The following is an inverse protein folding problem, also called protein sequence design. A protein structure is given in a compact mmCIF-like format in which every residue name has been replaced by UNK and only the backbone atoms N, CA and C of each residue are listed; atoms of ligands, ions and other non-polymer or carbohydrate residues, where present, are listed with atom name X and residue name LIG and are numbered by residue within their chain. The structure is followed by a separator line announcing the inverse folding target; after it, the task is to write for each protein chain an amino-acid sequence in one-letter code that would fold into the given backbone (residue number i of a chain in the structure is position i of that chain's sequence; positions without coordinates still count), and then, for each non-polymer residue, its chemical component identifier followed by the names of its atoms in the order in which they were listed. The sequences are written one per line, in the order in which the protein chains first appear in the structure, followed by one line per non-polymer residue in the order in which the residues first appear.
data_IF_011737185056
#
_entry.id   IF_011737185056
#
_cell.length_a   1.000
_cell.length_b   1.000
_cell.length_c   1.000
_cell.angle_alpha   90.00
_cell.angle_beta   90.00
_cell.angle_gamma   90.00
#
_symmetry.space_group_name_H-M   'P 1'
#
loop_
_entity.id
_entity.type
_entity.pdbx_description
1 polymer ?
#
# COMPACT_ATOMS: atom_id res chain seq x y z
N UNK A 1 13.14 -46.57 -11.34
CA UNK A 1 12.46 -44.99 -11.02
C UNK A 1 11.76 -44.07 -11.94
N UNK A 2 10.64 -43.82 -12.47
CA UNK A 2 9.77 -42.81 -13.43
C UNK A 2 10.94 -42.46 -14.18
N UNK A 3 10.18 -42.41 -15.86
CA UNK A 3 10.46 -41.61 -16.89
C UNK A 3 9.86 -40.80 -16.73
N UNK A 4 9.89 -39.14 -16.92
CA UNK A 4 8.58 -38.61 -17.84
C UNK A 4 9.41 -37.17 -18.24
N UNK A 5 8.54 -36.93 -19.35
CA UNK A 5 8.88 -36.51 -20.57
C UNK A 5 8.48 -35.31 -20.57
N UNK A 6 9.35 -34.10 -21.08
CA UNK A 6 8.65 -32.75 -21.03
C UNK A 6 8.54 -33.03 -22.74
N UNK A 7 7.57 -33.11 -23.48
CA UNK A 7 7.15 -32.77 -24.28
C UNK A 7 6.12 -31.09 -24.77
N UNK A 8 7.46 -31.34 -26.00
CA UNK A 8 7.70 -29.83 -26.89
C UNK A 8 5.65 -29.24 -26.89
N UNK A 9 5.76 -28.24 -26.45
CA UNK A 9 4.57 -27.51 -26.32
C UNK A 9 4.67 -26.55 -27.97
N UNK A 10 3.65 -27.16 -28.93
CA UNK A 10 4.05 -26.34 -30.26
C UNK A 10 2.83 -25.01 -29.90
N UNK A 11 3.67 -24.16 -29.71
CA UNK A 11 2.28 -23.03 -30.08
C UNK A 11 2.23 -22.43 -31.23
N UNK A 12 0.92 -23.02 -32.12
CA UNK A 12 0.84 -22.29 -33.39
C UNK A 12 -0.01 -20.48 -33.55
N UNK A 13 0.85 -20.35 -34.01
CA UNK A 13 0.54 -18.87 -34.66
C UNK A 13 -0.83 -18.41 -35.23
N UNK A 14 -1.47 -17.94 -34.68
CA UNK A 14 -2.87 -17.31 -35.15
C UNK A 14 -3.10 -15.58 -35.42
N UNK A 15 -2.45 -15.47 -36.60
CA UNK A 15 -2.59 -14.31 -36.92
C UNK A 15 -4.43 -14.44 -37.53
N UNK A 16 -4.62 -12.72 -37.17
CA UNK A 16 -6.43 -13.09 -36.87
C UNK A 16 -6.15 -11.28 -36.80
N UNK A 17 -6.20 -10.47 -37.62
CA UNK A 17 -6.78 -9.23 -38.00
C UNK A 17 -8.21 -9.45 -38.51
N UNK A 18 -9.00 -8.86 -36.81
CA UNK A 18 -10.47 -9.07 -37.38
C UNK A 18 -10.33 -7.15 -36.97
N UNK A 19 -10.83 -6.57 -37.92
CA UNK A 19 -10.86 -5.37 -38.21
C UNK A 19 -12.50 -5.31 -38.20
N UNK A 20 -13.28 -4.83 -36.95
CA UNK A 20 -14.55 -4.60 -37.40
C UNK A 20 -14.49 -3.48 -37.12
N UNK A 21 -14.91 -2.94 -37.92
CA UNK A 21 -15.54 -1.42 -38.81
C UNK A 21 -16.67 -0.28 -38.20
N UNK A 22 -16.31 0.11 -37.81
CA UNK A 22 -17.39 1.27 -36.98
C UNK A 22 -18.31 1.23 -38.07
N UNK A 23 -19.90 1.54 -37.90
CA UNK A 23 -20.77 2.25 -37.96
C UNK A 23 -22.20 1.90 -37.56
N UNK A 24 -22.34 3.03 -36.46
CA UNK A 24 -24.02 3.70 -36.29
C UNK A 24 -23.87 4.59 -35.61
N UNK A 25 -23.83 5.84 -36.48
CA UNK A 25 -24.60 7.05 -35.94
C UNK A 25 -25.26 7.21 -34.66
N UNK A 26 -25.03 8.31 -34.12
CA UNK A 26 -26.17 9.43 -33.54
C UNK A 26 -27.31 9.32 -33.67
N UNK A 27 -28.17 9.04 -32.45
CA UNK A 27 -28.89 9.81 -32.03
C UNK A 27 -29.02 10.42 -30.57
N UNK A 28 -29.44 11.31 -30.35
CA UNK A 28 -28.84 12.85 -29.52
C UNK A 28 -30.57 12.83 -28.53
N UNK A 29 -30.73 12.34 -27.35
CA UNK A 29 -31.62 12.64 -26.69
C UNK A 29 -31.28 13.00 -25.69
N UNK A 30 -31.31 14.24 -25.12
CA UNK A 30 -30.79 15.21 -24.16
C UNK A 30 -32.25 15.21 -23.40
N UNK A 31 -32.54 14.68 -22.25
CA UNK A 31 -33.10 14.73 -21.12
C UNK A 31 -32.60 15.88 -19.68
N UNK A 32 -31.72 16.66 -20.09
CA UNK A 32 -31.69 17.13 -18.95
C UNK A 32 -33.08 17.23 -18.52
N UNK A 33 -33.22 16.35 -17.20
CA UNK A 33 -34.45 16.62 -16.18
C UNK A 33 -33.31 17.26 -14.89
N UNK A 34 -33.62 18.29 -14.65
CA UNK A 34 -33.44 19.03 -13.10
C UNK A 34 -34.23 18.12 -11.87
N UNK A 35 -34.06 18.23 -10.73
CA UNK A 35 -34.45 18.45 -9.12
C UNK A 35 -34.02 17.75 -7.91
N UNK A 36 -33.28 18.20 -7.28
CA UNK A 36 -33.48 18.21 -5.68
C UNK A 36 -33.15 16.24 -5.20
N UNK A 37 -31.42 17.13 -4.46
CA UNK A 37 -31.60 17.33 -3.65
C UNK A 37 -31.29 17.25 -2.09
N UNK A 38 -31.13 15.67 -1.56
CA UNK A 38 -30.98 16.05 -0.04
C UNK A 38 -29.47 15.23 0.37
N UNK A 39 -29.09 16.01 1.39
CA UNK A 39 -27.81 15.64 2.35
C UNK A 39 -26.30 15.36 1.96
N UNK A 40 -26.29 16.54 1.80
CA UNK A 40 -24.48 16.74 2.62
C UNK A 40 -24.05 15.06 3.34
N UNK A 41 -23.63 14.25 2.67
CA UNK A 41 -22.36 13.37 3.82
C UNK A 41 -20.96 14.17 3.22
N UNK A 42 -20.46 15.01 3.42
CA UNK A 42 -19.41 15.79 4.06
C UNK A 42 -18.83 14.76 4.84
N UNK A 43 -18.01 13.77 4.17
CA UNK A 43 -17.29 12.49 4.89
C UNK A 43 -16.30 13.73 4.84
N UNK A 44 -15.80 14.22 6.08
CA UNK A 44 -14.50 14.89 6.23
C UNK A 44 -14.09 13.13 6.62
N UNK A 45 -13.00 13.11 5.43
CA UNK A 45 -11.71 12.52 5.12
C UNK A 45 -10.85 13.40 6.51
N UNK A 46 -10.90 12.73 7.94
CA UNK A 46 -10.19 13.56 9.03
C UNK A 46 -9.22 13.11 8.46
N UNK A 47 -8.28 14.04 7.88
CA UNK A 47 -6.89 13.65 8.11
C UNK A 47 -6.80 13.66 10.06
N UNK A 48 -6.26 12.35 9.80
CA UNK A 48 -6.00 12.06 11.06
C UNK A 48 -4.64 12.82 11.69
N UNK A 49 -4.68 14.42 11.26
CA UNK A 49 -3.76 15.42 12.02
C UNK A 49 -4.04 14.90 13.99
N UNK A 50 -3.63 13.54 14.21
CA UNK A 50 -2.73 13.48 15.49
C UNK A 50 -1.50 14.24 15.67
N UNK A 51 -1.64 15.89 15.93
CA UNK A 51 -0.81 16.88 16.24
C UNK A 51 -1.42 17.21 17.51
N UNK A 52 -0.72 16.16 18.70
CA UNK A 52 -0.99 16.45 19.64
C UNK A 52 0.82 17.55 19.77
N UNK A 53 0.46 18.87 20.07
CA UNK A 53 1.24 20.02 20.09
C UNK A 53 2.16 19.86 20.93
N UNK A 54 3.66 19.72 21.00
CA UNK A 54 4.52 19.66 22.21
C UNK A 54 5.61 18.63 22.21
N UNK A 55 6.38 18.40 20.97
CA UNK A 55 7.74 18.39 20.37
C UNK A 55 7.37 16.80 19.93
N UNK A 56 6.71 16.60 19.03
CA UNK A 56 6.11 14.70 18.91
C UNK A 56 7.77 13.95 18.54
N UNK A 57 8.53 13.36 19.28
CA UNK A 57 9.80 12.71 19.36
C UNK A 57 8.82 11.29 18.89
N UNK A 58 7.88 10.58 18.96
CA UNK A 58 7.26 9.39 19.36
C UNK A 58 7.75 8.19 17.79
N UNK A 59 8.19 7.41 18.08
CA UNK A 59 8.97 6.44 17.04
C UNK A 59 7.35 5.74 16.68
N UNK A 60 6.73 5.28 17.37
CA UNK A 60 5.41 4.68 17.54
C UNK A 60 4.40 5.09 16.36
N UNK A 61 4.24 3.97 15.30
CA UNK A 61 3.25 4.48 14.09
C UNK A 61 1.83 4.35 14.52
N UNK A 62 0.72 4.51 13.76
CA UNK A 62 -0.24 4.36 14.13
C UNK A 62 -1.40 4.17 13.03
N UNK A 63 -2.46 3.43 12.64
CA UNK A 63 -2.85 3.88 11.47
C UNK A 63 -2.26 2.58 10.52
N UNK A 64 -2.68 3.14 9.41
CA UNK A 64 -2.13 2.64 8.11
C UNK A 64 -0.71 3.12 7.94
N UNK A 65 0.55 1.87 8.22
CA UNK A 65 1.95 2.25 8.08
C UNK A 65 2.27 2.21 6.81
N UNK A 66 2.75 3.33 6.13
CA UNK A 66 3.85 3.33 4.73
C UNK A 66 4.87 3.25 5.10
N UNK A 67 5.85 1.82 5.17
CA UNK A 67 7.31 1.61 5.15
C UNK A 67 8.11 2.20 4.40
N UNK A 68 7.75 2.39 2.88
CA UNK A 68 8.80 3.02 2.17
C UNK A 68 9.20 4.66 2.29
N UNK A 69 7.57 5.20 2.72
CA UNK A 69 8.13 6.47 2.93
C UNK A 69 8.94 6.74 4.13
N UNK A 70 9.05 5.74 5.22
CA UNK A 70 9.97 5.94 6.16
C UNK A 70 11.93 6.10 5.63
N UNK A 71 11.97 5.22 4.49
CA UNK A 71 13.25 5.21 4.16
C UNK A 71 13.88 6.65 3.51
N UNK A 72 14.25 7.63 4.40
CA UNK A 72 14.66 8.63 3.36
C UNK A 72 15.87 8.67 2.90
N UNK A 73 16.99 7.71 3.53
CA UNK A 73 18.51 7.78 2.60
C UNK A 73 18.13 7.17 1.28
N UNK A 74 17.24 5.82 1.18
CA UNK A 74 17.17 5.22 0.29
C UNK A 74 17.88 4.20 -0.07
N UNK A 75 18.32 3.44 1.39
CA UNK A 75 18.93 2.59 1.35
C UNK A 75 18.14 0.94 1.10
N UNK A 76 17.03 1.42 1.55
CA UNK A 76 16.02 -0.21 1.25
C UNK A 76 16.45 -1.01 2.93
N UNK A 77 16.68 -0.07 3.74
CA UNK A 77 16.50 -0.72 5.30
C UNK A 77 15.73 0.46 6.50
N UNK A 78 15.12 0.06 7.15
CA UNK A 78 14.34 0.62 8.56
C UNK A 78 15.04 -0.11 9.80
N UNK A 79 15.13 0.71 11.03
CA UNK A 79 15.41 0.48 12.07
C UNK A 79 13.70 -0.23 12.79
N UNK A 80 13.44 -1.17 13.69
CA UNK A 80 12.38 -2.01 13.95
C UNK A 80 12.22 -2.10 15.07
N UNK A 81 11.80 -2.25 16.21
CA UNK A 81 12.01 -3.04 17.56
C UNK A 81 11.14 -4.01 17.44
N UNK A 82 11.84 -5.45 17.68
CA UNK A 82 11.16 -6.88 17.74
C UNK A 82 10.33 -7.28 19.10
N UNK A 83 10.10 -6.35 19.27
CA UNK A 83 8.97 -7.05 20.79
C UNK A 83 7.98 -5.27 19.92
N UNK A 84 7.31 -4.43 19.68
CA UNK A 84 6.73 -3.61 19.21
C UNK A 84 6.71 -3.43 17.75
N UNK A 85 6.32 -4.01 17.32
CA UNK A 85 6.84 -3.96 15.69
C UNK A 85 5.99 -2.60 14.61
N UNK A 86 4.62 -1.83 15.78
CA UNK A 86 5.04 -0.48 15.25
C UNK A 86 5.65 0.60 15.39
N UNK A 87 6.87 0.17 15.94
CA UNK A 87 7.67 1.43 16.14
C UNK A 87 9.30 0.72 15.26
N UNK A 88 9.11 1.80 14.34
CA UNK A 88 10.10 2.06 13.14
C UNK A 88 10.61 3.26 13.08
N UNK A 89 11.86 3.19 12.39
CA UNK A 89 12.73 4.45 12.53
C UNK A 89 13.54 4.35 11.20
N UNK A 90 14.00 5.83 10.31
CA UNK A 90 14.70 5.80 9.04
C UNK A 90 16.32 5.53 10.16
N UNK A 91 16.47 5.94 11.26
CA UNK A 91 17.49 6.36 12.56
C UNK A 91 17.58 5.33 13.00
N UNK A 92 19.06 5.28 13.64
CA UNK A 92 19.63 3.87 14.92
C UNK A 92 18.45 4.64 16.20
N UNK A 93 17.69 4.35 16.77
CA UNK A 93 17.27 4.67 18.10
C UNK A 93 16.55 3.72 18.97
N UNK A 94 16.36 3.95 20.19
CA UNK A 94 15.82 3.19 20.94
C UNK A 94 14.18 3.11 21.14
N UNK A 95 13.88 2.15 21.38
CA UNK A 95 12.37 1.86 21.43
C UNK A 95 11.38 2.40 22.78
N UNK A 96 11.06 3.30 22.70
CA UNK A 96 10.24 4.14 24.48
C UNK A 96 9.27 3.51 24.67
N UNK A 97 9.22 2.27 24.64
CA UNK A 97 8.34 0.96 25.41
C UNK A 97 8.99 -0.04 26.15
N UNK A 98 10.24 -0.29 25.49
CA UNK A 98 11.21 -1.28 26.37
C UNK A 98 12.58 -0.56 26.85
N UNK A 99 12.63 0.60 25.77
CA UNK A 99 14.08 1.02 26.04
C UNK A 99 15.22 -0.01 25.26
N UNK A 100 14.74 -0.97 24.23
CA UNK A 100 15.67 -1.78 23.78
C UNK A 100 16.20 -0.81 22.21
N UNK A 101 17.39 -1.04 21.36
CA UNK A 101 18.04 -0.66 20.73
C UNK A 101 17.04 -1.09 19.48
N UNK A 102 16.81 -0.29 18.40
CA UNK A 102 15.76 -0.88 17.22
C UNK A 102 16.80 -1.62 16.35
N UNK A 103 17.11 -2.46 15.49
CA UNK A 103 16.91 -3.55 14.65
C UNK A 103 17.36 -2.92 13.05
N UNK A 104 18.27 -2.85 12.35
CA UNK A 104 18.25 -2.56 11.35
C UNK A 104 17.82 -4.04 10.54
N UNK A 105 16.44 -3.38 10.09
CA UNK A 105 16.12 -4.59 8.94
C UNK A 105 15.62 -4.09 7.26
N UNK A 106 15.26 -4.89 6.32
CA UNK A 106 15.16 -4.62 5.12
C UNK A 106 13.58 -4.12 5.13
N UNK A 107 13.20 -3.20 4.12
CA UNK A 107 11.98 -2.80 4.33
C UNK A 107 11.02 -3.85 4.20
N UNK A 108 10.84 -4.88 3.19
CA UNK A 108 10.45 -6.06 3.15
C UNK A 108 10.02 -7.10 4.26
N UNK A 109 11.21 -6.86 4.57
CA UNK A 109 11.21 -7.74 6.79
C UNK A 109 10.21 -6.88 7.44
N UNK A 110 10.53 -5.73 7.10
CA UNK A 110 9.78 -5.14 8.01
C UNK A 110 8.00 -5.12 8.30
N UNK A 111 7.84 -4.90 7.03
CA UNK A 111 6.28 -5.05 6.46
C UNK A 111 5.97 -6.61 6.78
N UNK A 112 6.97 -7.25 6.30
CA UNK A 112 6.59 -8.65 6.81
C UNK A 112 6.32 -8.74 8.14
N UNK A 113 6.92 -8.22 9.14
CA UNK A 113 6.91 -8.52 10.74
C UNK A 113 5.34 -7.58 11.13
N UNK A 114 5.02 -6.59 10.45
CA UNK A 114 4.02 -5.45 10.77
C UNK A 114 2.67 -6.56 10.71
N UNK A 115 2.66 -7.13 9.04
CA UNK A 115 1.27 -8.02 8.93
C UNK A 115 1.52 -9.15 9.81
N UNK A 116 2.26 -9.71 10.11
CA UNK A 116 2.41 -10.87 11.13
C UNK A 116 1.95 -10.22 12.42
N UNK A 117 1.91 -9.67 12.55
CA UNK A 117 1.75 -8.66 14.03
C UNK A 117 0.23 -7.94 13.88
N UNK A 118 -1.09 -8.16 13.00
CA UNK A 118 -1.63 -7.52 12.89
C UNK A 118 -1.82 -5.75 12.28
N UNK A 119 -0.53 -5.42 12.34
CA UNK A 119 -0.38 -4.12 11.60
C UNK A 119 -0.98 -3.95 10.07
N UNK A 120 -1.26 -3.02 9.78
CA UNK A 120 -2.06 -2.68 8.65
C UNK A 120 -1.37 -1.63 8.08
N UNK A 121 -0.25 -2.18 6.93
CA UNK A 121 0.70 -1.69 5.90
C UNK A 121 0.03 -1.02 4.36
N UNK A 122 0.26 0.16 4.38
CA UNK A 122 0.15 0.62 2.97
C UNK A 122 0.70 0.07 1.77
#
# INVERSE_FOLDING_TARGET
MLRINFKKSIFPIIIGTFIFTALSTSNLIAQCSMMKGHGNHSGHSEHGKQSTDGGDTTLIRKGAIDVDELDFDIDGYVYQDQMHWNVISDKPAECPLCGMKLEKVKIKDAIRNLKENDFQVK
#
